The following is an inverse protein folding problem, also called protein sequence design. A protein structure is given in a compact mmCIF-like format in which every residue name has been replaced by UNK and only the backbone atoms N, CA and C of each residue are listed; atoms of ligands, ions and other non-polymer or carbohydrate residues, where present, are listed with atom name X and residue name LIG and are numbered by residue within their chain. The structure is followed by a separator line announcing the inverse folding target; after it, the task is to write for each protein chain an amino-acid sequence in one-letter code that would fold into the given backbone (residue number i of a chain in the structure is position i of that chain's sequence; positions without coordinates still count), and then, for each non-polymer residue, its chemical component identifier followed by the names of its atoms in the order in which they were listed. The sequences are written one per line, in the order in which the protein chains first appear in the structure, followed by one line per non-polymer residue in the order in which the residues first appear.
data_IF_899389050992
#
_entry.id   IF_899389050992
#
_cell.length_a   1.000
_cell.length_b   1.000
_cell.length_c   1.000
_cell.angle_alpha   90.00
_cell.angle_beta   90.00
_cell.angle_gamma   90.00
#
_symmetry.space_group_name_H-M   'P 1'
#
loop_
_entity.id
_entity.type
_entity.pdbx_description
1 polymer ?
#
# COMPACT_ATOMS: atom_id res chain seq x y z
N UNK A 1 -9.38 1.33 -8.14
CA UNK A 1 -9.26 0.20 -8.16
C UNK A 1 -10.16 -0.31 -9.22
N UNK A 2 -9.89 -1.68 -9.94
CA UNK A 2 -10.74 -2.85 -10.89
C UNK A 2 -10.37 -3.80 -10.00
N UNK A 3 -11.87 -4.81 -10.00
CA UNK A 3 -11.89 -6.28 -9.67
C UNK A 3 -10.34 -6.91 -11.01
N UNK A 4 -10.39 -7.86 -10.69
CA UNK A 4 -9.18 -8.82 -11.18
C UNK A 4 -9.26 -8.73 -12.25
N UNK A 5 -10.42 -9.61 -12.69
CA UNK A 5 -11.26 -10.11 -14.17
C UNK A 5 -11.60 -9.06 -14.86
N UNK A 6 -11.34 -7.23 -14.90
CA UNK A 6 -11.85 -6.49 -15.44
C UNK A 6 -11.44 -6.46 -16.89
N UNK A 7 -12.37 -6.23 -18.23
CA UNK A 7 -11.78 -6.62 -19.08
C UNK A 7 -11.52 -5.06 -20.31
N UNK A 8 -11.36 -5.46 -20.97
CA UNK A 8 -11.12 -4.09 -21.92
C UNK A 8 -11.81 -4.48 -22.71
N UNK A 9 -12.70 -3.45 -22.86
CA UNK A 9 -13.52 -4.45 -24.41
C UNK A 9 -14.25 -2.97 -25.29
N UNK A 10 -14.64 -3.75 -26.67
CA UNK A 10 -15.08 -2.24 -27.38
C UNK A 10 -16.87 -2.01 -27.56
N UNK A 11 -16.60 -1.35 -26.89
CA UNK A 11 -18.49 -1.01 -26.51
C UNK A 11 -19.04 -0.62 -27.44
N UNK A 12 -20.27 -1.45 -27.94
CA UNK A 12 -21.12 -1.43 -28.92
C UNK A 12 -21.99 0.25 -28.66
N UNK A 13 -21.95 0.92 -29.63
CA UNK A 13 -22.14 2.13 -29.76
C UNK A 13 -23.42 2.00 -30.88
N UNK A 14 -24.56 1.96 -30.05
CA UNK A 14 -26.14 2.16 -30.82
C UNK A 14 -26.24 3.75 -31.43
N UNK A 15 -25.17 4.98 -31.33
CA UNK A 15 -25.10 5.78 -31.65
C UNK A 15 -24.63 6.31 -32.73
N UNK A 16 -25.46 6.93 -34.04
CA UNK A 16 -24.54 6.83 -34.94
C UNK A 16 -23.56 8.32 -34.57
N UNK A 17 -22.58 7.57 -34.87
CA UNK A 17 -21.42 8.91 -34.79
C UNK A 17 -19.96 8.21 -35.07
N UNK A 18 -18.86 9.14 -35.04
CA UNK A 18 -17.45 8.18 -35.51
C UNK A 18 -17.18 6.54 -34.26
N UNK A 19 -16.91 5.48 -34.62
CA UNK A 19 -16.56 4.42 -33.93
C UNK A 19 -15.22 4.95 -33.19
N UNK A 20 -15.56 4.15 -31.72
CA UNK A 20 -13.80 4.75 -30.86
C UNK A 20 -12.84 4.18 -31.34
N UNK A 21 -11.57 4.83 -31.25
CA UNK A 21 -10.36 3.99 -31.14
C UNK A 21 -9.69 3.77 -30.15
N UNK A 22 -10.14 3.29 -29.47
CA UNK A 22 -9.48 2.77 -28.18
C UNK A 22 -10.46 2.20 -26.82
N UNK A 23 -10.06 0.70 -26.28
CA UNK A 23 -10.80 0.17 -25.74
C UNK A 23 -11.00 0.56 -24.62
N UNK A 24 -12.32 0.67 -24.00
CA UNK A 24 -12.34 0.61 -22.78
C UNK A 24 -12.75 -0.41 -21.69
N UNK A 25 -12.71 -0.32 -20.20
CA UNK A 25 -12.89 -1.03 -19.45
C UNK A 25 -14.54 -1.55 -19.13
N UNK A 26 -15.14 -2.64 -18.87
CA UNK A 26 -16.57 -3.56 -19.06
C UNK A 26 -16.76 -2.86 -17.71
N UNK A 27 -16.09 -2.90 -16.61
CA UNK A 27 -16.47 -2.12 -15.21
C UNK A 27 -15.63 -0.64 -14.94
N UNK A 28 -16.27 0.20 -14.51
CA UNK A 28 -16.12 1.64 -13.74
C UNK A 28 -15.13 1.16 -12.47
N UNK A 29 -13.77 2.04 -12.40
CA UNK A 29 -12.88 1.86 -11.47
C UNK A 29 -13.92 2.07 -9.94
N UNK A 30 -13.56 1.60 -9.11
CA UNK A 30 -14.25 1.66 -7.79
C UNK A 30 -13.45 2.36 -6.60
N UNK A 31 -13.51 2.88 -5.77
CA UNK A 31 -12.78 3.23 -4.20
C UNK A 31 -12.37 2.35 -3.61
N UNK A 32 -11.00 2.35 -3.08
CA UNK A 32 -10.16 0.87 -2.23
C UNK A 32 -10.99 0.72 -0.96
N UNK A 33 -11.97 1.10 -0.78
CA UNK A 33 -12.90 1.49 0.80
C UNK A 33 -14.51 0.41 0.32
N UNK A 34 -14.08 0.88 -1.10
CA UNK A 34 -15.53 0.20 -1.91
C UNK A 34 -15.36 -1.08 -2.20
N UNK A 35 -14.27 -1.33 -2.46
CA UNK A 35 -13.92 -2.95 -2.90
C UNK A 35 -13.64 -3.94 -1.70
N UNK A 36 -13.33 -3.07 -0.31
CA UNK A 36 -13.08 -3.75 0.60
C UNK A 36 -14.03 -4.28 1.77
N UNK A 37 -15.04 -3.78 1.43
CA UNK A 37 -16.62 -3.27 1.92
C UNK A 37 -17.33 -5.16 2.24
N UNK A 38 -17.13 -5.44 1.17
CA UNK A 38 -17.27 -7.06 0.72
C UNK A 38 -16.62 -7.91 1.05
N UNK A 39 -15.31 -7.62 1.33
CA UNK A 39 -13.89 -8.60 1.86
C UNK A 39 -14.08 -9.29 3.28
N UNK A 40 -13.42 -10.33 3.31
CA UNK A 40 -13.51 -10.80 4.89
C UNK A 40 -12.54 -10.76 5.87
N UNK A 41 -12.96 -10.12 6.43
CA UNK A 41 -11.64 -9.22 7.42
C UNK A 41 -11.91 -10.84 8.74
N UNK A 42 -10.11 -10.68 8.75
CA UNK A 42 -9.81 -11.25 9.96
C UNK A 42 -8.90 -10.70 10.91
N UNK A 43 -9.61 -10.72 12.09
CA UNK A 43 -8.49 -10.67 13.16
C UNK A 43 -6.96 -11.23 13.10
N UNK A 44 -6.18 -10.76 12.76
CA UNK A 44 -4.69 -10.74 13.09
C UNK A 44 -3.78 -10.40 14.13
N UNK A 45 -2.89 -11.03 15.09
CA UNK A 45 -2.13 -10.80 16.75
C UNK A 45 -0.57 -11.17 15.95
N UNK A 46 0.40 -10.35 16.34
CA UNK A 46 1.70 -10.46 15.58
C UNK A 46 3.00 -10.42 17.44
N UNK A 47 2.72 -9.18 17.82
CA UNK A 47 3.84 -9.06 19.02
C UNK A 47 2.70 -8.41 20.60
N UNK A 48 3.77 -9.08 21.15
CA UNK A 48 3.06 -8.40 22.61
C UNK A 48 3.45 -7.24 22.92
N UNK A 49 2.31 -6.59 22.96
CA UNK A 49 2.43 -4.91 23.60
C UNK A 49 2.61 -5.03 25.15
N UNK A 50 2.41 -3.72 25.73
CA UNK A 50 2.49 -3.45 26.82
C UNK A 50 1.51 -3.48 27.63
N UNK A 51 0.25 -3.56 26.57
CA UNK A 51 -1.47 -4.00 27.40
C UNK A 51 -2.01 -4.84 26.95
N UNK A 52 -0.47 -6.37 26.72
CA UNK A 52 -1.05 -7.11 25.50
C UNK A 52 -1.00 -7.26 23.90
N UNK A 53 -1.55 -8.17 23.61
CA UNK A 53 -1.16 -8.75 22.22
C UNK A 53 -1.93 -7.73 21.27
N UNK A 54 -0.52 -7.03 20.53
CA UNK A 54 -1.52 -6.51 19.59
C UNK A 54 -2.37 -7.39 18.05
N UNK A 55 -2.92 -6.38 18.24
CA UNK A 55 -4.28 -6.65 16.92
C UNK A 55 -5.03 -6.07 16.44
N UNK A 56 -5.46 -6.56 15.34
CA UNK A 56 -6.13 -5.46 14.33
C UNK A 56 -6.68 -6.01 13.25
N UNK A 57 -7.83 -5.94 12.68
CA UNK A 57 -8.58 -6.99 11.59
C UNK A 57 -7.74 -6.25 10.23
N UNK A 58 -7.90 -7.37 9.13
CA UNK A 58 -6.95 -7.07 7.66
C UNK A 58 -7.71 -7.72 7.20
N UNK A 59 -8.10 -7.12 5.99
CA UNK A 59 -8.77 -7.66 4.55
C UNK A 59 -7.66 -7.83 3.74
N UNK A 60 -7.88 -8.82 2.69
CA UNK A 60 -6.80 -8.34 1.48
C UNK A 60 -7.34 -9.14 0.36
N UNK A 61 -7.95 -8.35 -0.55
CA UNK A 61 -8.05 -8.74 -2.49
C UNK A 61 -6.96 -8.47 -3.20
N UNK A 62 -6.89 -9.21 -4.22
CA UNK A 62 -6.24 -9.12 -5.54
C UNK A 62 -7.17 -7.76 -6.48
N UNK A 63 -6.17 -7.17 -7.10
CA UNK A 63 -7.08 -6.06 -7.65
C UNK A 63 -6.38 -5.90 -8.78
N UNK A 64 -6.92 -4.86 -9.78
CA UNK A 64 -6.20 -3.88 -10.78
C UNK A 64 -5.64 -2.64 -10.44
N UNK A 65 -4.87 -1.59 -10.20
CA UNK A 65 -4.61 -0.44 -9.51
C UNK A 65 -5.44 0.39 -11.04
N UNK A 66 -5.93 1.31 -10.77
CA UNK A 66 -6.36 2.38 -11.82
C UNK A 66 -5.97 3.85 -11.36
N UNK A 67 -3.92 3.36 -12.47
CA UNK A 67 -3.28 3.98 -12.75
C UNK A 67 -2.77 3.65 -14.10
N UNK A 68 -3.14 3.10 -14.07
CA UNK A 68 -2.70 2.81 -16.09
C UNK A 68 -3.19 4.15 -16.85
N UNK A 69 -2.94 4.34 -17.95
CA UNK A 69 -2.88 5.52 -19.03
C UNK A 69 -4.48 6.58 -18.76
N UNK A 70 -4.19 7.92 -18.47
CA UNK A 70 -6.09 8.06 -18.40
C UNK A 70 -6.60 8.03 -19.94
N UNK A 71 -7.68 7.77 -19.84
CA UNK A 71 -8.26 7.72 -21.45
C UNK A 71 -10.39 8.23 -20.94
N UNK A 72 -10.98 8.73 -21.92
CA UNK A 72 -12.30 8.96 -21.60
C UNK A 72 -13.07 7.90 -21.68
N UNK A 73 -13.60 7.51 -20.41
CA UNK A 73 -14.12 5.59 -20.38
C UNK A 73 -15.80 6.40 -20.24
N UNK A 74 -16.66 5.82 -20.84
CA UNK A 74 -17.99 5.91 -21.28
C UNK A 74 -19.14 7.63 -21.28
N UNK A 75 -19.39 7.98 -20.34
CA UNK A 75 -19.98 8.89 -19.82
C UNK A 75 -19.19 9.85 -18.34
N UNK A 76 -18.34 9.06 -17.61
CA UNK A 76 -17.40 9.58 -17.34
C UNK A 76 -16.23 10.03 -17.87
N UNK A 77 -15.59 11.51 -17.72
CA UNK A 77 -14.50 12.11 -17.82
C UNK A 77 -13.34 11.51 -18.67
N UNK A 78 -12.10 12.24 -18.11
CA UNK A 78 -10.60 11.24 -18.40
C UNK A 78 -10.60 10.74 -16.77
N UNK A 79 -10.10 8.72 -17.12
CA UNK A 79 -10.30 8.48 -15.99
C UNK A 79 -8.86 7.33 -16.23
N UNK A 80 -8.37 6.54 -15.51
CA UNK A 80 -7.02 5.81 -15.55
C UNK A 80 -7.53 4.48 -15.89
N UNK A 81 -6.86 3.93 -16.89
CA UNK A 81 -7.23 2.28 -17.27
C UNK A 81 -6.87 1.21 -16.10
N UNK A 82 -7.29 0.42 -16.23
CA UNK A 82 -6.77 -0.82 -15.85
C UNK A 82 -5.15 -0.99 -15.29
N UNK A 83 -4.29 -1.00 -14.28
CA UNK A 83 -3.22 -1.02 -14.37
C UNK A 83 -2.67 -2.90 -13.78
N UNK A 84 -1.21 -2.53 -12.86
CA UNK A 84 -0.79 -4.29 -12.76
C UNK A 84 -1.84 -5.02 -11.69
N UNK A 85 -1.80 -6.14 -11.44
CA UNK A 85 -2.42 -6.92 -10.67
C UNK A 85 -1.38 -6.91 -9.22
N UNK A 86 -2.08 -6.01 -7.93
CA UNK A 86 -1.51 -6.16 -6.80
C UNK A 86 -2.69 -6.53 -5.63
N UNK A 87 -2.08 -6.55 -4.29
CA UNK A 87 -2.76 -6.93 -3.43
C UNK A 87 -3.30 -5.77 -2.92
N UNK A 88 -4.72 -5.47 -3.34
CA UNK A 88 -5.27 -4.18 -2.12
C UNK A 88 -5.57 -4.75 -0.56
N UNK A 89 -5.00 -4.06 0.39
CA UNK A 89 -4.96 -4.50 1.90
C UNK A 89 -5.60 -3.67 2.90
N UNK A 90 -6.81 -4.20 3.46
CA UNK A 90 -7.56 -2.99 4.75
C UNK A 90 -6.43 -3.31 5.95
N UNK A 91 -6.52 -2.69 6.80
CA UNK A 91 -6.23 -2.39 8.25
C UNK A 91 -7.50 -1.29 8.68
N UNK A 92 -7.87 -2.46 9.89
CA UNK A 92 -9.16 -1.51 10.71
C UNK A 92 -8.50 -1.85 12.33
N UNK A 93 -7.87 -1.07 13.06
CA UNK A 93 -7.77 -0.75 14.46
C UNK A 93 -9.25 -1.07 15.54
N UNK A 94 -8.73 -1.16 16.27
CA UNK A 94 -9.62 -1.27 17.71
C UNK A 94 -10.18 0.59 17.61
N UNK A 95 -9.55 1.45 17.47
CA UNK A 95 -9.81 3.09 17.65
C UNK A 95 -10.47 3.50 16.44
N UNK A 96 -11.03 2.42 15.36
CA UNK A 96 -11.92 3.00 14.20
C UNK A 96 -11.08 3.36 13.16
N UNK A 97 -9.84 3.71 13.43
CA UNK A 97 -8.79 3.72 11.96
C UNK A 97 -8.55 3.02 11.20
N UNK A 98 -9.10 2.96 9.65
CA UNK A 98 -8.78 2.53 8.93
C UNK A 98 -7.73 3.17 7.95
N UNK A 99 -6.62 2.01 7.37
CA UNK A 99 -5.43 2.31 6.43
C UNK A 99 -5.61 1.24 5.09
N UNK A 100 -5.39 1.78 4.35
CA UNK A 100 -5.66 1.13 2.93
C UNK A 100 -3.69 0.73 2.06
N UNK A 101 -3.63 0.03 2.02
CA UNK A 101 -2.53 -0.53 1.77
C UNK A 101 -2.22 -1.12 -0.10
N UNK A 102 -1.19 -0.82 -0.81
CA UNK A 102 -1.17 -1.70 -2.23
C UNK A 102 0.36 -2.57 -2.03
N UNK A 103 0.07 -3.44 -2.37
CA UNK A 103 1.52 -4.63 -2.38
C UNK A 103 1.94 -5.55 -3.70
N UNK A 104 3.20 -5.31 -4.56
CA UNK A 104 3.32 -6.41 -5.70
C UNK A 104 3.60 -7.42 -5.12
N UNK A 105 3.13 -8.10 -3.71
CA UNK A 105 3.46 -9.59 -3.23
C UNK A 105 3.18 -10.62 -4.15
N UNK A 106 3.45 -11.58 -3.99
CA UNK A 106 3.17 -13.07 -4.92
C UNK A 106 1.68 -13.55 -4.33
N UNK A 107 1.26 -14.63 -4.87
CA UNK A 107 -0.13 -15.08 -4.24
C UNK A 107 0.45 -15.81 -2.71
N UNK A 108 -0.02 -14.93 -1.62
CA UNK A 108 -0.02 -15.51 -0.50
C UNK A 108 -0.88 -15.67 0.62
N UNK A 109 -0.97 -15.99 1.99
CA UNK A 109 -1.98 -16.25 2.71
C UNK A 109 -2.07 -14.67 3.57
N UNK A 110 -3.12 -14.08 4.18
CA UNK A 110 -3.71 -12.70 4.65
C UNK A 110 -2.33 -12.60 5.74
N UNK A 111 -1.87 -13.81 5.98
CA UNK A 111 -0.56 -12.94 7.66
C UNK A 111 0.45 -12.56 7.00
N UNK A 112 0.58 -12.86 5.68
CA UNK A 112 2.05 -12.05 5.21
C UNK A 112 2.02 -11.02 4.54
N UNK A 113 1.04 -10.36 4.14
CA UNK A 113 1.00 -8.79 3.90
C UNK A 113 0.78 -8.20 5.76
N UNK A 114 0.15 -8.79 6.15
CA UNK A 114 0.01 -7.99 7.49
C UNK A 114 0.97 -8.10 8.33
N UNK A 115 1.94 -9.06 8.36
CA UNK A 115 3.30 -8.87 8.61
C UNK A 115 3.68 -8.20 8.01
N UNK A 116 4.08 -7.93 7.03
CA UNK A 116 4.83 -6.87 6.06
C UNK A 116 4.69 -5.71 6.53
N UNK A 117 3.47 -5.33 6.63
CA UNK A 117 3.14 -3.92 7.06
C UNK A 117 3.37 -3.49 8.15
N UNK A 118 3.18 -4.37 9.08
CA UNK A 118 3.10 -4.22 10.74
C UNK A 118 4.99 -4.16 10.86
N UNK A 119 5.75 -4.95 10.14
CA UNK A 119 7.22 -4.66 10.18
C UNK A 119 7.78 -3.57 9.55
N UNK A 120 6.74 -2.65 8.41
CA UNK A 120 7.37 -1.03 8.94
C UNK A 120 7.48 -0.29 9.92
N UNK A 121 6.97 -0.76 10.70
CA UNK A 121 7.36 -0.38 12.41
C UNK A 121 8.24 -0.16 12.61
N UNK A 122 9.09 -1.14 12.63
CA UNK A 122 10.41 -1.54 13.10
C UNK A 122 11.13 -0.27 12.27
N UNK A 123 10.81 0.02 11.38
CA UNK A 123 11.87 1.21 10.45
C UNK A 123 11.83 2.54 11.33
N UNK A 124 10.80 2.68 11.51
CA UNK A 124 10.39 4.09 12.40
C UNK A 124 10.88 3.92 14.08
N UNK A 125 10.54 2.24 13.98
CA UNK A 125 11.92 2.25 15.75
C UNK A 125 13.02 2.50 15.54
N UNK A 126 13.32 2.14 14.25
CA UNK A 126 14.99 1.44 14.34
C UNK A 126 15.81 3.51 14.46
N UNK A 127 15.16 4.40 13.34
CA UNK A 127 15.35 5.79 13.21
C UNK A 127 15.22 6.46 14.89
N UNK A 128 14.22 6.46 15.18
CA UNK A 128 14.03 7.03 16.68
C UNK A 128 15.14 6.35 17.50
N UNK A 129 15.45 5.06 17.90
CA UNK A 129 16.86 4.86 18.64
C UNK A 129 18.11 5.09 17.68
N UNK A 130 18.27 5.39 16.64
CA UNK A 130 19.39 5.58 16.16
C UNK A 130 19.52 7.16 16.82
N UNK A 131 18.66 8.01 16.70
CA UNK A 131 19.17 9.29 16.79
C UNK A 131 18.65 9.61 18.37
N UNK A 132 17.76 9.05 19.68
CA UNK A 132 17.49 9.43 20.54
C UNK A 132 18.31 8.57 21.32
N UNK A 133 19.21 7.41 21.02
CA UNK A 133 19.84 6.87 22.55
C UNK A 133 21.25 6.36 21.30
N UNK A 134 21.22 6.53 20.19
CA UNK A 134 23.02 6.48 19.36
C UNK A 134 23.55 7.94 18.82
N UNK A 135 22.72 8.70 19.12
CA UNK A 135 23.49 10.23 18.41
C UNK A 135 23.49 10.21 17.29
N UNK A 136 22.29 9.84 16.41
CA UNK A 136 22.42 10.06 15.08
C UNK A 136 22.49 11.74 14.18
N UNK A 137 21.51 12.29 15.40
CA UNK A 137 21.48 13.94 15.62
C UNK A 137 22.52 14.81 16.21
N UNK A 138 23.46 14.16 16.74
CA UNK A 138 24.77 14.85 17.46
C UNK A 138 25.45 15.53 16.57
N UNK A 139 25.59 15.38 15.78
CA UNK A 139 26.37 15.65 14.33
C UNK A 139 26.88 17.44 14.49
N UNK A 140 28.22 17.81 14.93
CA UNK A 140 27.94 19.12 15.06
C UNK A 140 29.03 19.67 13.94
N UNK A 141 29.29 18.83 12.58
CA UNK A 141 30.27 19.54 12.37
C UNK A 141 30.20 19.95 11.17
N UNK A 142 30.86 19.95 10.35
CA UNK A 142 30.34 20.94 8.75
C UNK A 142 30.99 20.40 7.43
N UNK A 143 31.78 19.18 7.50
CA UNK A 143 31.84 18.25 6.38
C UNK A 143 31.21 17.27 6.07
N UNK A 144 30.64 17.04 4.49
CA UNK A 144 29.56 15.74 4.25
C UNK A 144 30.64 14.28 4.44
N UNK A 145 32.20 14.51 4.43
CA UNK A 145 32.57 13.12 5.32
C UNK A 145 32.52 12.90 6.21
N UNK A 146 32.26 14.16 7.19
CA UNK A 146 32.61 14.06 8.83
C UNK A 146 30.50 13.71 9.06
N UNK A 147 29.81 13.76 8.50
CA UNK A 147 28.44 13.63 8.52
C UNK A 147 28.20 12.47 8.28
N UNK A 148 28.96 11.73 7.12
CA UNK A 148 28.53 10.40 6.33
C UNK A 148 29.62 9.49 7.32
N UNK A 149 30.83 10.03 7.78
CA UNK A 149 31.38 8.70 9.09
C UNK A 149 30.76 9.03 9.84
N UNK A 150 30.17 10.17 10.63
CA UNK A 150 29.26 9.91 12.28
C UNK A 150 27.79 9.20 11.54
N UNK A 151 27.29 8.80 10.80
CA UNK A 151 25.92 8.50 10.56
C UNK A 151 26.34 6.32 10.02
N UNK A 152 27.65 6.18 9.65
CA UNK A 152 28.22 5.01 9.75
C UNK A 152 28.53 4.31 11.39
N UNK A 153 29.11 5.14 11.80
CA UNK A 153 29.49 4.25 13.04
C UNK A 153 27.91 4.80 14.05
N UNK A 154 26.99 4.87 14.19
CA UNK A 154 25.80 4.97 14.50
C UNK A 154 25.43 3.92 14.23
N UNK A 155 24.75 3.70 12.90
CA UNK A 155 24.62 2.88 12.05
C UNK A 155 25.14 1.23 12.42
N UNK A 156 26.73 0.99 12.95
CA UNK A 156 27.65 0.05 13.30
C UNK A 156 26.71 -0.35 14.70
N UNK A 157 26.78 0.98 15.47
CA UNK A 157 26.84 0.57 16.74
C UNK A 157 25.41 0.30 16.77
N UNK A 158 24.26 0.54 16.28
CA UNK A 158 22.96 -0.06 16.50
C UNK A 158 22.71 -1.34 15.81
N UNK A 159 23.13 -1.63 14.84
CA UNK A 159 23.56 -3.40 14.27
C UNK A 159 24.04 -4.01 15.18
N UNK A 160 24.74 -3.68 16.66
CA UNK A 160 25.30 -4.58 17.50
C UNK A 160 24.23 -4.84 18.78
N UNK A 161 23.47 -4.00 18.66
CA UNK A 161 22.32 -4.04 20.15
C UNK A 161 21.27 -4.70 19.43
#
# INVERSE_FOLDING_TARGET
MYPVDVKLTWPITKARGKPRKHHVPDILSIAAEQMLASAKWKTVSWRSGTKGRLKARFAALRVRTADGPPQRIWDKGQQHLPGDEAWLIGEQRASGEKKYYLANLPATDLRTPAATIKARWICEQAHQQLKEELGLDHFEGRSWQGLHRHALMTMIAYAFL
#
